data_IF_551420389699
#
_entry.id   IF_551420389699
#
_cell.length_a   1.000
_cell.length_b   1.000
_cell.length_c   1.000
_cell.angle_alpha   90.00
_cell.angle_beta   90.00
_cell.angle_gamma   90.00
#
_symmetry.space_group_name_H-M   'P 1'
#
loop_
_entity.id
_entity.type
_entity.pdbx_description
1 polymer ?
#
# COMPACT_ATOMS: atom_id res chain seq x y z
N UNK A 1 -24.07 -5.01 -5.70
CA UNK A 1 -22.74 -5.15 -5.89
C UNK A 1 -22.15 -4.02 -6.18
N UNK A 2 -20.83 -4.00 -4.89
CA UNK A 2 -19.48 -3.05 -5.30
C UNK A 2 -18.87 -4.34 -6.22
N UNK A 3 -18.25 -3.35 -7.19
CA UNK A 3 -17.61 -3.26 -8.70
C UNK A 3 -16.18 -3.05 -8.01
N UNK A 4 -15.70 -4.31 -8.65
CA UNK A 4 -14.32 -4.21 -8.47
C UNK A 4 -13.29 -4.24 -9.59
N UNK A 5 -12.62 -3.12 -10.00
CA UNK A 5 -11.79 -2.56 -10.97
C UNK A 5 -10.73 -3.42 -10.85
N UNK A 6 -10.56 -5.19 -11.99
CA UNK A 6 -9.35 -5.96 -11.98
C UNK A 6 -8.46 -5.11 -13.15
N UNK A 7 -7.32 -5.03 -13.18
CA UNK A 7 -6.81 -3.84 -14.35
C UNK A 7 -5.80 -4.97 -14.12
N UNK A 8 -5.18 -5.08 -15.58
CA UNK A 8 -3.71 -6.61 -15.75
C UNK A 8 -3.78 -7.58 -14.59
N UNK A 9 -4.72 -7.60 -13.79
CA UNK A 9 -4.81 -9.27 -13.05
C UNK A 9 -4.67 -8.27 -11.74
N UNK A 10 -4.22 -7.08 -11.41
CA UNK A 10 -4.46 -6.27 -9.91
C UNK A 10 -5.84 -5.75 -9.90
N UNK A 11 -6.51 -5.93 -8.75
CA UNK A 11 -7.72 -5.68 -7.93
C UNK A 11 -7.65 -4.47 -7.44
N UNK A 12 -8.18 -3.29 -7.34
CA UNK A 12 -8.66 -2.26 -7.09
C UNK A 12 -10.39 -2.21 -6.22
N UNK A 13 -10.36 -2.82 -5.12
CA UNK A 13 -11.59 -2.63 -4.56
C UNK A 13 -12.24 -1.16 -4.29
N UNK A 14 -13.43 -1.08 -4.88
CA UNK A 14 -14.18 0.28 -4.70
C UNK A 14 -14.41 0.65 -2.96
N UNK A 15 -14.50 -0.02 -2.49
CA UNK A 15 -14.22 -0.20 -0.61
C UNK A 15 -13.02 1.05 -0.30
N UNK A 16 -12.12 0.89 -0.65
CA UNK A 16 -10.87 1.15 -0.34
C UNK A 16 -9.96 2.69 -1.16
N UNK A 17 -9.65 3.45 -0.64
CA UNK A 17 -9.10 4.85 -1.04
C UNK A 17 -7.17 4.46 -1.30
N UNK A 18 -6.34 5.14 -2.10
CA UNK A 18 -5.42 4.76 -2.88
C UNK A 18 -4.77 5.62 -2.80
N UNK A 19 -2.95 5.66 -2.65
CA UNK A 19 -2.01 6.57 -2.52
C UNK A 19 -1.87 7.32 -4.21
N UNK A 20 -1.24 8.03 -4.38
CA UNK A 20 -1.54 8.72 -5.64
C UNK A 20 -0.57 7.57 -7.06
N UNK A 21 0.03 7.32 -5.89
CA UNK A 21 1.07 5.95 -6.96
C UNK A 21 0.22 4.96 -6.58
N UNK A 22 -0.44 4.31 -5.97
CA UNK A 22 -1.47 2.91 -5.90
C UNK A 22 -0.54 2.10 -5.26
N UNK A 23 0.45 2.36 -4.70
CA UNK A 23 1.37 1.54 -3.83
C UNK A 23 0.78 1.03 -2.75
N UNK A 24 0.04 1.87 -1.92
CA UNK A 24 -0.95 1.60 -0.82
C UNK A 24 -2.45 1.65 -1.39
N UNK A 25 -2.77 0.38 -0.84
CA UNK A 25 -4.41 0.74 -0.39
C UNK A 25 -4.80 1.68 1.56
N UNK A 26 -5.62 2.44 1.47
CA UNK A 26 -5.99 2.66 2.82
C UNK A 26 -7.51 2.44 3.32
N UNK A 27 -7.73 1.95 4.30
CA UNK A 27 -9.59 1.71 4.68
C UNK A 27 -9.70 2.54 5.90
N UNK A 28 -10.64 3.33 6.06
CA UNK A 28 -11.10 4.06 7.08
C UNK A 28 -11.62 3.13 7.94
N UNK A 29 -10.92 3.79 9.33
CA UNK A 29 -11.38 3.25 10.45
C UNK A 29 -12.23 4.05 11.34
N UNK A 30 -12.62 5.29 10.81
CA UNK A 30 -13.02 6.82 11.29
C UNK A 30 -12.67 7.73 10.40
N UNK A 31 -12.58 9.02 11.42
CA UNK A 31 -13.42 9.58 10.15
C UNK A 31 -11.72 10.43 10.15
N UNK A 32 -10.54 10.29 11.00
CA UNK A 32 -8.78 10.72 10.55
C UNK A 32 -8.17 9.35 11.06
N UNK A 33 -8.50 8.09 11.02
CA UNK A 33 -7.62 6.63 11.34
C UNK A 33 -8.31 6.25 10.12
N UNK A 34 -7.03 5.23 9.55
CA UNK A 34 -6.68 4.82 8.54
C UNK A 34 -5.97 3.71 8.43
N UNK A 35 -6.82 2.13 8.51
CA UNK A 35 -6.08 1.13 8.47
C UNK A 35 -4.91 1.19 6.90
N UNK A 36 -3.73 1.10 6.37
CA UNK A 36 -2.94 1.02 5.79
C UNK A 36 -2.21 -0.42 5.16
N UNK A 37 -2.43 -0.70 3.56
CA UNK A 37 -1.65 -2.19 3.59
C UNK A 37 -1.24 -1.73 2.05
N UNK A 38 -0.31 -2.40 1.42
CA UNK A 38 0.54 -2.54 -0.22
C UNK A 38 -0.38 -3.37 -1.07
N UNK A 39 -0.88 -2.54 -2.01
CA UNK A 39 -1.82 -3.06 -3.21
C UNK A 39 -0.83 -4.12 -3.84
N UNK A 40 -1.44 -5.22 -4.79
CA UNK A 40 -0.86 -5.73 -5.42
C UNK A 40 -0.08 -5.41 -6.28
N UNK A 41 -0.35 -4.35 -6.77
CA UNK A 41 0.51 -3.39 -7.87
C UNK A 41 1.89 -3.06 -7.22
N UNK A 42 1.67 -2.48 -5.98
CA UNK A 42 2.85 -2.06 -4.99
C UNK A 42 4.07 -3.05 -4.50
N UNK A 43 3.22 -4.31 -4.23
CA UNK A 43 3.85 -5.34 -3.61
C UNK A 43 4.55 -6.24 -5.28
N UNK A 44 3.78 -6.21 -6.29
CA UNK A 44 4.38 -6.24 -7.53
C UNK A 44 5.87 -6.42 -8.20
N UNK A 45 5.86 -4.54 -7.93
CA UNK A 45 6.82 -3.59 -8.04
C UNK A 45 8.24 -4.08 -7.10
N UNK A 46 7.87 -4.20 -6.27
CA UNK A 46 9.03 -4.16 -5.16
C UNK A 46 9.93 -5.86 -5.01
N UNK A 47 8.41 -6.93 -5.29
CA UNK A 47 9.07 -8.24 -5.44
C UNK A 47 8.20 -8.95 -3.81
N UNK A 48 8.98 -9.95 -3.51
CA UNK A 48 8.33 -10.69 -2.70
C UNK A 48 9.26 -9.72 -1.10
N UNK A 49 8.32 -9.85 -0.26
CA UNK A 49 8.38 -8.99 0.83
C UNK A 49 8.88 -9.83 1.99
N UNK A 50 10.32 -9.65 2.63
CA UNK A 50 10.96 -11.05 3.51
C UNK A 50 10.79 -9.84 4.60
N UNK A 51 10.80 -8.76 5.04
CA UNK A 51 10.69 -8.14 6.60
C UNK A 51 9.76 -7.37 6.28
N UNK A 52 9.11 -6.97 7.60
CA UNK A 52 8.22 -5.83 7.87
C UNK A 52 8.66 -5.06 8.85
N UNK A 53 9.22 -3.78 9.26
CA UNK A 53 9.57 -3.01 10.18
C UNK A 53 9.30 -1.44 10.70
N UNK A 54 7.89 -1.92 11.70
CA UNK A 54 7.24 -0.28 11.58
C UNK A 54 8.15 0.65 12.47
N UNK A 55 8.20 1.67 12.42
CA UNK A 55 8.61 3.01 13.25
C UNK A 55 7.93 2.31 14.81
N UNK A 56 8.23 3.59 15.64
CA UNK A 56 8.02 3.48 16.76
C UNK A 56 6.28 3.77 17.42
N UNK A 57 5.28 3.56 18.15
CA UNK A 57 4.13 4.22 17.92
C UNK A 57 4.57 5.46 18.36
N UNK A 58 3.29 6.36 18.26
CA UNK A 58 3.13 7.66 18.47
C UNK A 58 4.06 8.32 18.16
N UNK A 59 4.88 8.55 16.75
CA UNK A 59 5.33 8.96 16.15
C UNK A 59 4.40 10.07 15.06
N UNK A 60 5.02 11.18 15.12
CA UNK A 60 4.59 12.04 14.09
C UNK A 60 4.99 11.95 12.63
N UNK A 61 4.78 12.08 11.88
CA UNK A 61 5.49 12.06 10.15
C UNK A 61 4.82 12.87 9.31
N UNK A 62 5.54 13.53 8.79
CA UNK A 62 5.27 14.19 7.66
C UNK A 62 4.84 13.30 6.54
N UNK A 63 5.13 14.70 5.11
CA UNK A 63 4.15 13.32 3.98
C UNK A 63 5.54 13.12 3.58
N UNK A 64 5.51 11.99 3.09
CA UNK A 64 6.65 11.05 2.55
C UNK A 64 7.40 10.99 3.70
N UNK A 65 7.27 11.08 4.59
CA UNK A 65 7.86 10.72 5.83
C UNK A 65 7.95 8.77 5.88
N UNK A 66 9.03 8.11 6.14
CA UNK A 66 8.83 6.50 6.17
C UNK A 66 7.92 6.23 7.58
N UNK A 67 7.17 5.53 7.36
CA UNK A 67 6.17 4.81 8.41
C UNK A 67 6.60 3.44 9.00
N UNK A 68 7.36 2.58 7.78
CA UNK A 68 8.15 1.64 7.47
C UNK A 68 9.24 1.52 6.98
N UNK A 69 9.88 0.24 7.42
CA UNK A 69 10.96 -0.20 6.48
C UNK A 69 10.14 -1.79 5.87
N UNK A 70 10.83 -2.15 4.64
CA UNK A 70 10.38 -3.77 4.30
C UNK A 70 11.87 -3.64 3.39
N UNK A 71 12.03 -5.59 3.81
CA UNK A 71 13.27 -5.95 3.25
C UNK A 71 12.51 -6.81 1.95
N UNK A 72 13.57 -6.39 0.45
CA UNK A 72 12.94 -7.33 -0.36
C UNK A 72 14.15 -7.78 -1.01
N UNK A 73 14.22 -9.19 -1.93
CA UNK A 73 15.53 -9.51 -2.12
C UNK A 73 16.85 -9.07 -1.26
N UNK A 74 17.60 -8.38 -2.60
CA UNK A 74 18.55 -7.82 -1.00
C UNK A 74 18.81 -6.52 -0.75
N UNK A 75 17.70 -5.72 -0.68
CA UNK A 75 17.41 -4.30 -0.94
C UNK A 75 16.65 -3.86 0.48
N UNK A 76 16.55 -3.15 1.32
CA UNK A 76 15.89 -2.45 2.08
C UNK A 76 15.07 -0.89 1.40
N UNK A 77 13.38 -1.35 1.48
CA UNK A 77 12.78 0.14 1.15
C UNK A 77 12.31 0.52 2.02
N UNK A 78 11.71 1.75 1.68
CA UNK A 78 10.90 2.01 2.76
C UNK A 78 9.34 2.87 2.45
N UNK A 79 8.69 2.22 3.51
CA UNK A 79 7.21 2.35 3.01
C UNK A 79 6.95 3.85 3.94
N UNK A 80 5.88 4.99 3.12
CA UNK A 80 5.98 6.68 3.46
C UNK A 80 4.72 6.83 3.70
N UNK A 81 4.45 7.45 4.30
CA UNK A 81 2.66 7.87 4.42
C UNK A 81 2.58 9.09 3.27
N UNK A 82 1.21 8.71 2.89
CA UNK A 82 0.99 9.67 1.76
C UNK A 82 0.02 11.18 2.39
N UNK A 83 0.32 11.38 3.79
CA UNK A 83 0.13 12.29 4.29
C UNK A 83 0.66 12.96 5.52
N UNK A 84 0.54 13.89 6.36
CA UNK A 84 0.65 14.28 7.51
C UNK A 84 -0.11 13.48 8.53
N UNK A 85 0.76 12.58 9.06
CA UNK A 85 0.21 11.48 10.25
C UNK A 85 0.52 11.23 11.79
N UNK A 86 0.38 10.33 12.71
CA UNK A 86 0.83 9.55 13.33
C UNK A 86 0.40 8.13 13.52
N UNK A 87 1.70 7.56 13.72
CA UNK A 87 1.56 6.18 13.68
C UNK A 87 0.73 5.98 14.84
N UNK A 88 -0.23 5.03 14.42
CA UNK A 88 -1.43 4.74 16.14
C UNK A 88 -1.13 2.76 16.15
N UNK A 89 -1.17 2.54 15.35
CA UNK A 89 -1.23 1.22 14.90
C UNK A 89 -0.07 0.30 14.43
N UNK A 90 0.44 -1.00 14.50
CA UNK A 90 0.99 -2.07 13.59
C UNK A 90 0.91 -3.58 14.21
N UNK A 91 0.69 -3.79 12.51
CA UNK A 91 0.50 -5.38 12.61
C UNK A 91 1.42 -6.70 12.89
N UNK A 92 1.26 -6.87 14.13
CA UNK A 92 2.25 -7.88 14.71
C UNK A 92 2.32 -9.02 14.22
N UNK A 93 1.30 -9.58 13.33
CA UNK A 93 1.02 -10.50 12.70
C UNK A 93 2.01 -10.34 11.34
N UNK A 94 2.22 -9.22 10.47
CA UNK A 94 2.98 -9.44 9.68
C UNK A 94 4.81 -8.96 9.78
N UNK A 95 4.28 -8.65 10.64
CA UNK A 95 6.15 -9.00 11.60
C UNK A 95 6.69 -10.10 11.19
N UNK A 96 5.90 -11.23 12.01
CA UNK A 96 6.19 -12.69 12.04
C UNK A 96 6.18 -13.12 10.83
N UNK A 97 4.86 -12.45 9.60
CA UNK A 97 4.87 -13.32 8.27
C UNK A 97 4.65 -12.02 7.34
N UNK A 98 5.74 -12.02 6.82
CA UNK A 98 5.76 -10.57 5.89
C UNK A 98 5.47 -10.66 4.60
N UNK A 99 5.46 -12.51 4.23
CA UNK A 99 4.94 -12.74 3.10
C UNK A 99 3.76 -12.41 2.63
N UNK A 100 2.56 -12.63 3.97
CA UNK A 100 1.45 -12.65 3.54
C UNK A 100 1.42 -10.82 2.94
N UNK A 101 1.77 -9.67 2.76
CA UNK A 101 1.71 -8.62 1.92
C UNK A 101 1.73 -9.41 0.82
N UNK A 102 2.64 -10.09 0.32
CA UNK A 102 2.28 -10.24 -1.09
C UNK A 102 1.34 -11.30 -1.54
N UNK A 103 0.89 -12.45 -0.54
CA UNK A 103 -0.24 -13.22 -1.28
C UNK A 103 -1.89 -13.07 -0.86
N UNK A 104 -1.67 -11.88 0.14
CA UNK A 104 -2.86 -11.82 0.61
C UNK A 104 -3.28 -10.07 0.82
N UNK A 105 -2.93 -9.05 0.10
CA UNK A 105 -2.50 -7.90 0.45
C UNK A 105 -3.51 -7.07 0.62
N UNK A 106 -4.86 -7.19 0.23
CA UNK A 106 -6.10 -6.71 1.16
C UNK A 106 -6.43 -7.18 2.57
N UNK A 107 -6.01 -8.31 2.71
CA UNK A 107 -5.84 -8.64 4.40
C UNK A 107 -4.79 -8.76 5.01
N UNK A 108 -3.75 -7.88 4.44
CA UNK A 108 -2.18 -7.24 5.29
C UNK A 108 -2.16 -6.44 5.53
N UNK A 109 -2.70 -5.58 6.50
CA UNK A 109 -2.90 -4.40 6.74
C UNK A 109 -1.19 -4.56 7.18
N UNK A 110 -0.67 -3.36 7.34
CA UNK A 110 0.92 -3.08 7.94
C UNK A 110 0.99 -1.64 9.26
N UNK A 111 0.14 -0.86 8.80
CA UNK A 111 -0.08 0.09 10.11
C UNK A 111 -1.56 0.82 10.31
N UNK A 112 -2.04 1.50 11.37
CA UNK A 112 -2.92 2.20 11.32
C UNK A 112 -1.93 3.48 11.37
N UNK A 113 -2.46 4.69 10.45
CA UNK A 113 -2.41 5.71 10.56
C UNK A 113 -3.29 7.07 10.72
N UNK A 114 -2.89 7.90 12.17
CA UNK A 114 -3.97 8.60 12.32
C UNK A 114 -3.68 10.19 11.61
N UNK A 115 -4.68 10.73 10.49
CA UNK A 115 -3.93 12.25 10.23
C UNK A 115 -4.11 13.10 11.01
N UNK A 116 -3.07 14.00 10.24
CA UNK A 116 -3.02 15.49 11.54
C UNK A 116 -4.33 15.86 11.09
N UNK A 117 -4.85 16.13 9.63
CA UNK A 117 -6.11 16.46 9.00
C UNK A 117 -6.63 15.65 8.04
N UNK A 118 -7.58 15.15 8.61
CA UNK A 118 -8.72 14.35 7.95
C UNK A 118 -9.19 14.87 6.47
N UNK A 119 -9.47 15.95 6.38
CA UNK A 119 -9.74 16.48 5.29
C UNK A 119 -8.93 16.59 4.09
N UNK A 120 -7.66 16.96 4.75
CA UNK A 120 -6.64 17.25 3.57
C UNK A 120 -6.08 15.52 3.56
N UNK A 121 -5.81 15.14 4.36
CA UNK A 121 -5.83 13.17 3.74
C UNK A 121 -7.11 12.76 2.99
N UNK A 122 -8.41 12.66 2.87
CA UNK A 122 -9.29 12.39 2.31
C UNK A 122 -8.83 13.19 0.61
N UNK A 123 -8.54 14.46 0.42
CA UNK A 123 -8.26 15.19 -0.57
C UNK A 123 -6.83 15.06 -1.42
N UNK A 124 -5.94 13.96 -0.90
CA UNK A 124 -4.80 13.68 -1.45
C UNK A 124 -4.72 12.05 -1.81
N UNK A 125 -6.17 11.34 -1.33
CA UNK A 125 -6.10 9.96 -2.00
C UNK A 125 -6.89 9.90 -3.20
N UNK A 126 -7.00 8.40 -3.90
CA UNK A 126 -7.90 8.58 -4.82
C UNK A 126 -8.49 7.07 -4.55
N UNK A 127 -9.78 7.27 -4.72
CA UNK A 127 -10.32 6.44 -4.69
C UNK A 127 -12.29 6.65 -5.90
N UNK A 128 -13.08 5.38 -6.46
CA UNK A 128 -13.76 5.19 -7.24
C UNK A 128 -13.12 5.39 -8.44
N UNK A 129 -13.98 6.08 -9.31
CA UNK A 129 -13.85 6.13 -10.69
C UNK A 129 -12.49 6.39 -11.24
N UNK A 130 -11.80 7.24 -10.67
CA UNK A 130 -10.86 7.57 -10.64
C UNK A 130 -9.28 7.01 -10.57
N UNK A 131 -9.31 5.63 -10.07
CA UNK A 131 -8.48 4.87 -9.56
C UNK A 131 -8.27 3.88 -10.85
N UNK A 132 -8.93 3.49 -11.58
CA UNK A 132 -8.74 2.98 -12.87
C UNK A 132 -8.26 3.47 -14.34
N UNK A 133 -7.68 4.88 -14.27
CA UNK A 133 -7.26 5.33 -14.72
C UNK A 133 -6.07 5.83 -14.33
N UNK A 134 -5.63 6.52 -13.62
CA UNK A 134 -4.58 6.45 -12.86
C UNK A 134 -3.69 4.83 -12.82
N UNK A 135 -4.20 3.86 -12.86
CA UNK A 135 -3.86 2.48 -12.69
C UNK A 135 -3.66 2.38 -14.11
N UNK A 136 -3.94 2.42 -15.43
CA UNK A 136 -3.85 2.00 -16.18
C UNK A 136 -2.18 3.19 -16.76
N UNK A 137 -2.39 4.63 -16.48
CA UNK A 137 -1.12 5.18 -16.72
C UNK A 137 -0.07 4.67 -15.66
N UNK A 138 -0.29 4.17 -14.48
CA UNK A 138 0.99 3.87 -13.92
C UNK A 138 1.61 2.79 -14.09
N UNK A 139 0.80 2.00 -14.43
CA UNK A 139 1.01 0.41 -15.18
C UNK A 139 1.77 0.56 -15.92
N UNK A 140 1.22 1.85 -17.27
CA UNK A 140 1.93 2.13 -18.21
C UNK A 140 3.69 2.73 -18.35
N UNK A 141 3.25 3.33 -17.39
CA UNK A 141 5.30 3.89 -16.98
C UNK A 141 5.91 3.03 -16.58
N UNK A 142 5.35 2.15 -15.75
CA UNK A 142 6.08 0.48 -14.88
C UNK A 142 6.56 -0.24 -15.99
N UNK A 143 5.74 -0.31 -17.50
CA UNK A 143 6.05 -1.16 -17.94
C UNK A 143 5.09 -2.69 -17.70
N UNK A 144 3.91 -2.36 -16.72
CA UNK A 144 3.28 -3.40 -16.01
C UNK A 144 2.47 -3.86 -16.97
N UNK A 145 2.95 -5.21 -17.68
CA UNK A 145 1.93 -5.91 -18.52
C UNK A 145 1.25 -6.74 -18.03
N UNK A 146 1.58 -7.79 -17.49
CA UNK A 146 0.50 -8.46 -16.20
C UNK A 146 1.48 -8.88 -14.33
N UNK A 147 0.38 -9.01 -13.81
CA UNK A 147 0.44 -9.11 -12.21
C UNK A 147 1.32 -10.42 -12.69
N UNK A 148 1.04 -11.78 -13.15
CA UNK A 148 1.23 -12.70 -13.02
C UNK A 148 2.95 -13.04 -13.92
N UNK A 149 3.38 -11.63 -14.76
CA UNK A 149 4.81 -11.54 -15.48
C UNK A 149 5.51 -10.95 -14.35
N UNK A 150 5.05 -9.88 -13.98
CA UNK A 150 5.85 -9.47 -12.75
C UNK A 150 6.54 -10.27 -11.62
N UNK A 151 5.25 -11.00 -10.99
CA UNK A 151 5.40 -12.26 -10.34
C UNK A 151 6.83 -13.50 -10.41
N UNK A 152 6.36 -13.59 -11.89
CA UNK A 152 7.48 -14.74 -12.88
C UNK A 152 8.86 -13.79 -12.36
N UNK A 153 9.12 -12.59 -12.77
CA UNK A 153 10.39 -11.90 -12.58
C UNK A 153 10.99 -11.49 -11.24
N UNK A 154 10.32 -10.72 -10.81
CA UNK A 154 10.33 -11.64 -8.83
C UNK A 154 10.56 -12.44 -7.91
N UNK A 155 10.84 -13.43 -8.75
CA UNK A 155 10.60 -15.49 -8.15
C UNK A 155 12.65 -16.10 -8.51
N UNK A 156 13.16 -15.03 -9.48
CA UNK A 156 14.83 -15.45 -9.72
C UNK A 156 15.71 -14.58 -9.28
N UNK A 157 16.46 -14.74 -8.61
CA UNK A 157 17.54 -14.20 -8.37
C UNK A 157 17.73 -14.47 -6.67
#
# INVERSE_FOLDING_TARGET
MCSMAEIRGCQFPDDLFYDADLNLWLKPMSEDTWEVGITEFGGALVGDIYMFNPKPMNRDLELDEPFALIEVAKTVLTVKSPFPSILVGANEEIQERPIRINRQPFQSWLVHLKAVDPQTAKNVLLHGSQVGERAIELMDLNRFTSLEEFKKSGGNN
#
